data_IF_772143355710
#
_entry.id   IF_772143355710
#
_cell.length_a   1.000
_cell.length_b   1.000
_cell.length_c   1.000
_cell.angle_alpha   90.00
_cell.angle_beta   90.00
_cell.angle_gamma   90.00
#
_symmetry.space_group_name_H-M   'P 1'
#
loop_
_entity.id
_entity.type
_entity.pdbx_description
1 polymer ?
#
# COMPACT_ATOMS: atom_id res chain seq x y z
N UNK A 1 -44.29 48.96 -75.36
CA UNK A 1 -43.19 49.16 -76.18
C UNK A 1 -42.12 48.67 -75.76
N UNK A 2 -41.20 47.94 -76.57
CA UNK A 2 -39.64 47.51 -76.60
C UNK A 2 -38.50 48.55 -75.99
N UNK A 3 -37.45 48.25 -75.47
CA UNK A 3 -36.89 47.30 -74.88
C UNK A 3 -35.73 47.29 -73.83
N UNK A 4 -35.14 46.49 -73.02
CA UNK A 4 -33.76 46.13 -72.25
C UNK A 4 -32.85 47.02 -72.77
N UNK A 5 -32.17 46.94 -71.62
CA UNK A 5 -30.82 47.47 -71.49
C UNK A 5 -29.98 46.57 -69.98
N UNK A 6 -29.94 45.11 -70.33
CA UNK A 6 -28.88 44.62 -68.78
C UNK A 6 -27.64 45.28 -68.73
N UNK A 7 -27.55 45.56 -67.69
CA UNK A 7 -25.97 46.06 -66.63
C UNK A 7 -25.50 44.54 -66.08
N UNK A 8 -24.52 44.39 -65.49
CA UNK A 8 -24.39 43.00 -64.76
C UNK A 8 -22.98 43.44 -64.09
N UNK A 9 -23.20 43.91 -63.09
CA UNK A 9 -22.29 44.73 -61.81
C UNK A 9 -21.94 43.28 -61.12
N UNK A 10 -20.93 43.26 -61.07
CA UNK A 10 -20.35 42.00 -60.53
C UNK A 10 -19.90 42.29 -58.91
N UNK A 11 -20.69 41.89 -58.28
CA UNK A 11 -20.08 41.97 -56.65
C UNK A 11 -19.38 40.98 -56.06
N UNK A 12 -18.20 41.29 -55.42
CA UNK A 12 -17.25 40.48 -55.14
C UNK A 12 -17.64 40.32 -53.42
N UNK A 13 -17.79 39.36 -52.57
CA UNK A 13 -18.39 39.22 -51.53
C UNK A 13 -17.04 38.81 -51.59
N UNK A 14 -16.36 39.55 -50.55
CA UNK A 14 -15.60 39.02 -49.50
C UNK A 14 -16.18 38.06 -47.97
N UNK A 15 -15.61 36.81 -48.29
CA UNK A 15 -16.27 35.70 -47.04
C UNK A 15 -14.85 36.35 -46.18
N UNK A 16 -15.33 36.55 -45.23
CA UNK A 16 -14.24 36.62 -43.89
C UNK A 16 -14.51 35.46 -42.90
N UNK A 17 -13.62 34.12 -43.50
CA UNK A 17 -14.00 33.24 -42.39
C UNK A 17 -13.50 33.53 -41.09
N UNK A 18 -14.54 33.65 -40.08
CA UNK A 18 -13.69 33.46 -38.77
C UNK A 18 -13.67 32.35 -38.08
N UNK A 19 -11.98 32.22 -38.31
CA UNK A 19 -11.43 31.19 -37.28
C UNK A 19 -11.24 31.32 -36.18
N UNK A 20 -12.84 30.21 -35.76
CA UNK A 20 -12.66 30.03 -33.94
C UNK A 20 -11.75 29.10 -33.39
N UNK A 21 -10.97 30.41 -33.01
CA UNK A 21 -9.99 29.50 -32.20
C UNK A 21 -10.06 28.43 -30.80
N UNK A 22 -10.44 27.49 -31.44
CA UNK A 22 -10.75 26.67 -29.86
C UNK A 22 -9.21 26.37 -29.31
N UNK A 23 -9.07 27.72 -28.36
CA UNK A 23 -8.25 27.54 -27.45
C UNK A 23 -7.72 26.14 -26.66
N UNK A 24 -6.68 25.15 -26.65
CA UNK A 24 -6.47 23.70 -26.27
C UNK A 24 -7.18 24.08 -24.99
N UNK A 25 -8.05 23.55 -24.45
CA UNK A 25 -8.71 23.21 -23.10
C UNK A 25 -6.98 22.73 -22.46
N UNK A 26 -6.77 23.04 -21.79
CA UNK A 26 -5.28 22.46 -21.15
C UNK A 26 -5.90 21.30 -20.04
N UNK A 27 -5.39 20.14 -20.32
CA UNK A 27 -5.27 18.92 -19.71
C UNK A 27 -4.40 19.04 -18.52
N UNK A 28 -5.23 19.75 -17.51
CA UNK A 28 -4.40 19.18 -15.92
C UNK A 28 -4.24 18.06 -16.29
N UNK A 29 -2.81 17.76 -15.89
CA UNK A 29 -2.40 16.58 -15.32
C UNK A 29 -2.99 16.40 -14.23
N UNK A 30 -3.97 15.03 -13.69
CA UNK A 30 -4.53 15.06 -12.09
C UNK A 30 -2.88 14.94 -11.33
N UNK A 31 -2.84 15.74 -10.25
CA UNK A 31 -1.35 15.50 -9.55
C UNK A 31 -1.50 14.19 -8.90
N UNK A 32 0.09 13.66 -8.79
CA UNK A 32 0.75 12.50 -8.46
C UNK A 32 -0.54 11.73 -6.99
N UNK A 33 -0.64 10.50 -6.87
CA UNK A 33 -1.67 10.18 -6.26
C UNK A 33 -1.57 8.74 -5.53
N UNK A 34 -0.78 8.65 -4.37
CA UNK A 34 -0.86 7.36 -3.60
C UNK A 34 -1.47 7.42 -2.54
N UNK A 35 -2.89 7.34 -2.33
CA UNK A 35 -3.69 7.68 -1.20
C UNK A 35 -3.68 6.87 -0.21
N UNK A 36 -3.01 5.61 0.00
CA UNK A 36 -2.46 4.78 0.98
C UNK A 36 -1.76 3.65 0.78
N UNK A 37 -1.71 2.67 1.61
CA UNK A 37 -0.62 1.58 1.72
C UNK A 37 -0.52 0.86 0.36
N UNK A 38 0.01 0.54 0.12
CA UNK A 38 0.58 0.09 -1.53
C UNK A 38 -0.38 1.18 -2.76
N UNK A 39 -0.23 2.07 -2.60
CA UNK A 39 -0.91 2.53 -3.69
C UNK A 39 -2.08 2.85 -3.94
N UNK A 40 -2.91 3.10 -4.64
CA UNK A 40 -4.21 3.55 -5.35
C UNK A 40 -5.37 2.49 -5.19
N UNK A 41 -4.77 0.96 -5.33
CA UNK A 41 -5.73 0.10 -5.59
C UNK A 41 -5.58 -0.90 -4.89
N UNK A 42 -4.21 -0.39 -3.24
CA UNK A 42 -3.94 -1.62 -2.55
C UNK A 42 -2.76 -2.76 -3.06
N UNK A 43 -2.20 -2.76 -4.51
CA UNK A 43 -1.88 -4.20 -5.49
C UNK A 43 -0.05 -3.49 -5.20
N UNK A 44 0.50 -2.70 -4.69
CA UNK A 44 1.88 -1.97 -4.15
C UNK A 44 2.03 -1.76 -5.73
N UNK A 45 1.81 -1.16 -6.65
CA UNK A 45 1.50 -0.90 -8.38
C UNK A 45 1.55 0.48 -8.41
N UNK A 46 2.19 0.96 -8.57
CA UNK A 46 2.11 2.57 -9.61
C UNK A 46 1.69 2.41 -10.79
N UNK A 47 0.63 3.43 -11.27
CA UNK A 47 -0.15 3.18 -13.01
C UNK A 47 1.23 4.07 -13.60
N UNK A 48 1.56 5.18 -13.11
CA UNK A 48 2.67 5.81 -13.91
C UNK A 48 3.82 5.27 -14.31
N UNK A 49 4.39 6.00 -15.84
CA UNK A 49 5.29 5.17 -16.92
C UNK A 49 5.97 6.45 -17.30
N UNK A 50 7.12 6.10 -18.37
CA UNK A 50 7.87 7.10 -18.39
C UNK A 50 9.20 7.39 -17.55
N UNK A 51 9.49 6.24 -17.12
CA UNK A 51 10.50 6.22 -15.97
C UNK A 51 11.86 5.50 -16.62
N UNK A 52 12.91 5.70 -15.91
CA UNK A 52 14.25 5.08 -16.42
C UNK A 52 14.29 3.65 -16.01
N UNK A 53 14.74 3.15 -17.35
CA UNK A 53 14.99 1.67 -17.00
C UNK A 53 16.16 0.96 -17.00
N UNK A 54 16.95 1.98 -16.48
CA UNK A 54 18.12 1.74 -15.87
C UNK A 54 18.36 3.17 -15.52
N UNK A 55 19.61 3.07 -14.23
CA UNK A 55 19.83 4.49 -13.61
C UNK A 55 21.33 4.51 -13.80
N UNK A 56 21.77 5.75 -13.40
CA UNK A 56 23.35 6.04 -13.47
C UNK A 56 24.01 5.08 -12.75
N UNK A 57 24.97 4.97 -12.43
CA UNK A 57 25.92 4.14 -11.91
C UNK A 57 26.01 4.44 -10.42
N UNK A 58 25.44 5.49 -9.74
CA UNK A 58 26.10 6.40 -8.51
C UNK A 58 23.83 6.06 -7.92
N UNK A 59 22.96 5.65 -8.69
CA UNK A 59 21.83 5.80 -8.76
C UNK A 59 21.04 6.93 -9.57
N UNK A 60 19.92 7.26 -9.26
CA UNK A 60 19.18 8.23 -9.61
C UNK A 60 19.42 9.82 -8.79
N UNK A 61 18.95 10.48 -9.51
CA UNK A 61 19.32 12.05 -8.62
C UNK A 61 18.50 11.94 -7.28
N UNK A 62 19.09 12.09 -6.29
CA UNK A 62 18.73 12.31 -4.92
C UNK A 62 18.10 13.92 -5.45
N UNK A 63 16.73 14.17 -5.20
CA UNK A 63 15.78 15.69 -5.32
C UNK A 63 16.21 16.04 -3.86
N UNK A 64 15.79 15.55 -3.06
CA UNK A 64 15.86 16.20 -1.53
C UNK A 64 15.93 15.08 -0.40
N UNK A 65 16.18 15.73 0.69
CA UNK A 65 16.26 14.93 1.72
C UNK A 65 15.24 15.71 3.22
N UNK A 66 14.20 14.67 3.35
CA UNK A 66 13.73 15.28 4.67
C UNK A 66 13.91 14.56 5.67
N UNK A 67 14.20 15.13 7.30
CA UNK A 67 14.21 14.81 8.64
C UNK A 67 13.40 15.13 9.49
N UNK A 68 13.26 14.72 10.70
CA UNK A 68 12.43 15.20 11.63
C UNK A 68 10.98 14.64 11.41
N UNK A 69 10.85 13.36 10.80
CA UNK A 69 9.35 12.83 10.96
C UNK A 69 9.08 12.02 11.29
N UNK A 70 9.89 11.35 12.35
CA UNK A 70 10.11 10.48 13.89
C UNK A 70 10.25 9.20 13.39
N UNK A 71 10.87 8.11 14.04
CA UNK A 71 11.64 6.65 13.94
C UNK A 71 9.98 6.39 13.58
N UNK A 72 10.30 5.39 12.52
CA UNK A 72 9.54 4.90 12.29
C UNK A 72 9.66 4.01 10.91
N UNK A 73 9.03 3.05 10.47
CA UNK A 73 8.74 1.95 9.81
C UNK A 73 7.40 2.43 8.51
N UNK A 74 6.71 3.29 8.64
CA UNK A 74 5.22 3.79 7.87
C UNK A 74 5.83 4.31 6.77
N UNK A 75 5.49 3.61 5.36
CA UNK A 75 5.71 4.15 3.89
C UNK A 75 4.84 5.87 4.01
N UNK A 76 4.82 6.33 3.01
CA UNK A 76 4.63 7.15 2.88
C UNK A 76 3.02 7.31 1.91
N UNK A 77 1.83 7.90 2.15
CA UNK A 77 0.99 8.16 1.30
C UNK A 77 1.17 9.82 0.46
N UNK A 78 0.84 10.06 -0.67
CA UNK A 78 1.15 11.53 -1.47
C UNK A 78 -0.55 11.57 -1.90
N UNK A 79 -1.01 12.65 -2.00
CA UNK A 79 -2.33 13.13 -1.84
C UNK A 79 -2.55 14.72 -2.54
N UNK A 80 -3.41 15.18 -2.97
CA UNK A 80 -3.43 16.61 -2.93
C UNK A 80 -2.13 17.29 -3.04
N UNK A 81 -1.00 17.40 -3.44
CA UNK A 81 0.21 17.69 -3.99
C UNK A 81 0.81 17.84 -2.24
N UNK A 82 0.67 16.71 -1.35
CA UNK A 82 1.44 16.83 -0.45
C UNK A 82 1.61 15.40 0.40
N UNK A 83 2.55 15.22 1.20
CA UNK A 83 3.22 13.90 1.87
C UNK A 83 3.08 13.75 2.91
N UNK A 84 2.60 12.08 3.70
CA UNK A 84 1.84 12.26 4.90
C UNK A 84 2.31 10.91 5.36
N UNK A 85 2.78 10.70 6.17
CA UNK A 85 3.73 9.75 7.05
C UNK A 85 3.67 9.64 8.48
N UNK A 86 3.65 8.50 9.34
CA UNK A 86 3.97 8.42 10.41
C UNK A 86 5.06 8.16 11.22
N UNK A 87 5.33 8.99 12.29
CA UNK A 87 6.93 8.53 13.09
C UNK A 87 6.94 8.19 14.48
N UNK A 88 7.55 7.83 15.31
CA UNK A 88 7.74 7.91 16.96
C UNK A 88 8.48 9.17 17.39
N UNK A 89 7.87 9.68 17.89
CA UNK A 89 8.59 11.17 18.95
C UNK A 89 8.20 10.86 20.55
N UNK A 90 9.52 10.31 21.21
CA UNK A 90 9.49 10.52 22.80
C UNK A 90 7.95 9.43 22.88
N UNK A 91 8.21 7.77 22.35
CA UNK A 91 7.27 6.90 22.77
C UNK A 91 5.17 7.11 22.02
N UNK A 92 5.21 8.56 21.33
CA UNK A 92 4.15 9.16 20.88
C UNK A 92 3.96 8.66 19.25
N UNK A 93 3.23 8.07 18.38
CA UNK A 93 2.95 8.29 16.69
C UNK A 93 2.47 9.51 16.71
N UNK A 94 3.10 10.62 16.13
CA UNK A 94 3.20 11.44 15.15
C UNK A 94 2.71 11.39 13.93
N UNK A 95 1.61 12.01 13.34
CA UNK A 95 1.21 12.29 11.93
C UNK A 95 2.03 13.60 11.21
N UNK A 96 2.80 13.46 10.45
CA UNK A 96 3.54 14.60 9.94
C UNK A 96 2.99 14.71 8.87
N UNK A 97 2.84 16.08 7.93
CA UNK A 97 2.06 16.27 6.37
C UNK A 97 3.76 17.25 5.89
N UNK A 98 4.08 16.64 4.85
CA UNK A 98 5.36 17.63 4.11
C UNK A 98 4.11 17.99 2.73
N UNK A 99 5.01 18.94 2.70
CA UNK A 99 4.51 19.83 0.73
C UNK A 99 5.60 18.77 -0.15
N UNK A 100 5.54 18.28 -1.06
CA UNK A 100 5.89 18.40 -2.50
C UNK A 100 7.89 18.00 -2.26
N UNK A 101 8.13 18.97 -1.53
CA UNK A 101 10.05 19.30 -1.57
C UNK A 101 10.47 18.98 -0.23
N UNK A 102 9.47 18.25 0.57
CA UNK A 102 9.97 17.81 1.88
C UNK A 102 9.85 18.69 2.73
N UNK A 103 9.30 19.55 3.20
CA UNK A 103 9.10 20.62 4.42
C UNK A 103 8.03 20.69 4.89
N UNK A 104 7.75 20.45 6.13
CA UNK A 104 6.82 20.45 7.06
C UNK A 104 5.96 21.38 7.06
N UNK A 105 4.59 21.05 6.85
CA UNK A 105 3.44 21.46 6.91
C UNK A 105 3.23 21.47 8.39
N UNK A 106 2.57 20.78 8.62
CA UNK A 106 1.97 20.30 10.12
C UNK A 106 2.10 19.08 10.65
N UNK A 107 2.01 18.45 11.92
CA UNK A 107 2.29 17.65 12.61
C UNK A 107 0.86 17.50 13.72
N UNK A 108 0.58 16.09 13.78
CA UNK A 108 -0.44 16.32 14.58
C UNK A 108 -0.30 14.52 15.68
N UNK A 109 -0.30 14.43 16.95
CA UNK A 109 -0.10 13.31 17.74
C UNK A 109 -1.10 12.22 17.86
N UNK A 110 -1.36 11.10 17.29
CA UNK A 110 -2.11 10.00 17.47
C UNK A 110 -1.73 8.56 18.81
N UNK A 111 -1.83 9.99 19.96
CA UNK A 111 -1.31 8.83 20.79
C UNK A 111 -0.17 8.22 21.19
N UNK A 112 -0.10 7.43 21.90
CA UNK A 112 1.24 6.81 22.73
C UNK A 112 1.25 5.44 22.04
N UNK A 113 2.14 5.04 21.22
CA UNK A 113 2.97 4.00 20.21
C UNK A 113 3.47 3.03 21.14
N UNK A 114 4.21 3.21 22.58
CA UNK A 114 4.71 2.56 23.32
C UNK A 114 5.04 0.96 22.93
N UNK A 115 5.21 0.56 21.42
CA UNK A 115 5.96 -0.46 20.97
C UNK A 115 6.59 -1.81 21.75
N UNK A 116 5.84 -2.70 21.74
CA UNK A 116 6.59 -4.04 22.16
C UNK A 116 7.27 -4.96 21.44
N UNK A 117 6.94 -4.38 20.11
CA UNK A 117 7.73 -4.87 18.85
C UNK A 117 9.26 -4.30 19.02
N UNK A 118 10.05 -5.35 18.72
CA UNK A 118 11.54 -4.56 18.37
C UNK A 118 11.50 -4.64 16.84
N UNK A 119 12.57 -3.59 16.03
CA UNK A 119 12.93 -2.60 16.91
C UNK A 119 11.13 -1.91 16.86
N UNK A 120 11.91 -0.67 18.28
CA UNK A 120 10.56 0.47 17.95
C UNK A 120 10.26 1.15 16.73
N UNK A 121 8.85 2.04 16.63
CA UNK A 121 8.58 2.79 16.00
C UNK A 121 7.33 2.90 15.14
N UNK A 122 6.48 4.01 14.87
CA UNK A 122 5.66 3.66 13.63
C UNK A 122 5.10 3.11 12.80
N UNK A 123 4.28 2.07 12.33
CA UNK A 123 4.51 1.37 11.42
C UNK A 123 3.01 1.54 10.53
N UNK A 124 2.06 1.96 11.03
CA UNK A 124 0.53 2.32 9.51
C UNK A 124 0.91 3.69 9.21
N UNK A 125 0.68 3.27 7.72
CA UNK A 125 0.73 4.27 7.18
C UNK A 125 -0.52 5.37 7.11
N UNK A 126 -0.23 6.49 6.92
CA UNK A 126 -1.69 7.18 6.68
C UNK A 126 -2.47 6.57 5.93
N UNK A 127 -3.64 7.06 5.96
CA UNK A 127 -4.28 6.50 4.39
C UNK A 127 -5.44 7.68 3.91
N UNK A 128 -5.47 8.62 3.23
CA UNK A 128 -6.23 9.30 2.83
C UNK A 128 -7.71 9.17 1.96
N UNK A 129 -8.82 9.58 2.24
CA UNK A 129 -9.85 9.85 1.41
C UNK A 129 -10.43 11.39 1.25
N UNK A 130 -10.34 11.84 0.41
CA UNK A 130 -10.46 13.08 0.01
C UNK A 130 -10.13 14.40 0.65
N UNK A 131 -11.07 14.61 1.41
CA UNK A 131 -10.77 15.47 2.67
C UNK A 131 -9.80 15.16 4.33
N UNK A 132 -10.09 13.89 4.02
CA UNK A 132 -9.67 13.06 5.35
C UNK A 132 -8.47 12.12 5.42
N UNK A 133 -8.08 12.25 6.58
CA UNK A 133 -6.51 11.21 6.66
C UNK A 133 -7.17 10.95 7.99
N UNK A 134 -6.40 9.19 7.96
CA UNK A 134 -6.63 7.81 8.70
C UNK A 134 -5.84 7.86 8.99
N UNK A 135 -5.55 7.01 10.58
CA UNK A 135 -4.20 6.23 10.82
C UNK A 135 -3.82 5.31 11.92
N UNK A 136 -3.58 4.65 11.83
CA UNK A 136 -3.60 3.81 13.51
C UNK A 136 -2.28 3.29 13.85
N UNK A 137 -1.92 3.79 15.04
CA UNK A 137 -0.56 3.59 15.72
C UNK A 137 -0.58 2.02 16.51
N UNK A 138 0.55 1.43 17.22
CA UNK A 138 0.42 -0.17 17.48
C UNK A 138 -0.18 -0.18 18.56
N UNK A 139 -0.43 0.52 19.33
CA UNK A 139 -1.55 0.79 20.60
C UNK A 139 -2.92 0.86 19.66
N UNK A 140 -3.44 0.57 19.08
CA UNK A 140 -4.69 0.65 18.08
C UNK A 140 -5.63 1.81 18.35
N UNK A 141 -5.00 2.63 18.32
CA UNK A 141 -5.59 4.41 18.59
C UNK A 141 -5.60 4.68 16.98
N UNK A 142 -7.09 4.86 16.68
CA UNK A 142 -6.88 4.76 15.37
C UNK A 142 -7.97 6.43 15.54
N UNK A 143 -7.14 7.01 14.39
CA UNK A 143 -7.52 8.59 14.51
C UNK A 143 -8.12 9.19 12.98
N UNK A 144 -8.71 9.67 12.81
CA UNK A 144 -9.19 10.58 11.58
C UNK A 144 -9.18 12.34 12.02
N UNK A 145 -8.56 13.05 10.94
CA UNK A 145 -7.59 14.40 10.92
C UNK A 145 -8.31 14.80 9.58
N UNK A 146 -8.01 16.43 9.72
CA UNK A 146 -8.37 17.03 8.66
C UNK A 146 -7.04 17.15 7.87
N UNK A 147 -7.07 16.11 6.43
CA UNK A 147 -5.90 16.51 5.68
C UNK A 147 -4.99 17.66 5.38
N UNK A 148 -5.81 18.72 5.53
CA UNK A 148 -4.87 20.07 5.22
C UNK A 148 -5.02 20.77 6.48
N UNK A 149 -5.17 20.31 7.55
CA UNK A 149 -4.75 21.25 9.03
C UNK A 149 -4.16 20.05 9.85
N UNK A 150 -4.10 18.88 9.65
CA UNK A 150 -3.81 18.18 10.97
C UNK A 150 -5.58 18.07 12.26
N UNK A 151 -6.12 19.07 12.04
CA UNK A 151 -6.69 19.65 13.04
C UNK A 151 -7.90 17.81 13.42
N UNK A 152 -7.77 17.38 14.41
CA UNK A 152 -8.32 15.97 14.68
C UNK A 152 -10.28 16.12 14.84
N UNK A 153 -10.41 15.60 13.93
CA UNK A 153 -12.10 15.20 13.64
C UNK A 153 -12.73 13.98 14.64
N UNK A 154 -12.31 13.22 14.71
CA UNK A 154 -12.74 12.29 15.97
C UNK A 154 -11.71 11.14 15.75
N UNK A 155 -11.38 10.67 17.21
CA UNK A 155 -10.42 9.55 17.74
C UNK A 155 -11.05 8.20 18.46
N UNK A 156 -10.23 7.18 18.79
CA UNK A 156 -11.20 6.21 19.23
C UNK A 156 -9.86 4.86 19.05
N UNK A 157 -10.04 4.01 20.41
CA UNK A 157 -8.97 3.03 20.90
C UNK A 157 -10.19 2.28 20.64
N UNK A 158 -8.99 1.13 19.50
CA UNK A 158 -9.83 -0.05 19.30
C UNK A 158 -9.85 -1.10 20.85
N UNK A 159 -8.69 -1.25 21.10
CA UNK A 159 -8.69 -1.88 23.00
C UNK A 159 -9.85 -1.73 23.71
N UNK A 160 -9.88 -0.27 23.93
CA UNK A 160 -10.80 -0.19 25.22
C UNK A 160 -12.46 -0.03 24.67
N UNK A 161 -12.79 0.43 23.14
CA UNK A 161 -14.24 0.18 22.57
C UNK A 161 -14.37 -1.11 22.31
N UNK A 162 -13.55 -2.46 22.10
CA UNK A 162 -13.99 -3.86 21.39
C UNK A 162 -12.86 -4.91 22.39
N UNK A 163 -12.60 -4.58 23.41
CA UNK A 163 -11.63 -5.49 24.43
C UNK A 163 -10.70 -5.89 23.40
N UNK A 164 -10.22 -5.46 22.62
CA UNK A 164 -8.97 -5.39 21.53
C UNK A 164 -7.78 -5.82 22.32
N UNK A 165 -7.10 -6.55 21.37
CA UNK A 165 -5.72 -7.60 21.71
C UNK A 165 -4.93 -7.10 20.44
N UNK A 166 -3.79 -6.80 20.87
CA UNK A 166 -2.80 -6.14 19.75
C UNK A 166 -2.04 -8.13 19.44
N UNK A 167 -1.41 -8.39 18.90
CA UNK A 167 -0.25 -9.67 18.86
C UNK A 167 0.73 -9.34 19.12
N UNK A 168 1.80 -10.10 19.23
CA UNK A 168 3.25 -10.13 19.65
C UNK A 168 4.52 -9.33 18.72
N UNK A 169 3.91 -8.53 17.75
CA UNK A 169 4.50 -7.68 17.14
C UNK A 169 3.56 -5.92 16.98
N UNK A 170 2.74 -6.06 18.09
CA UNK A 170 1.81 -5.02 18.13
C UNK A 170 0.61 -4.87 17.10
N UNK A 171 0.54 -3.84 16.37
CA UNK A 171 -0.33 -3.36 14.93
C UNK A 171 0.43 -2.56 14.01
N UNK A 172 0.32 -2.84 13.10
CA UNK A 172 0.99 -2.25 11.45
C UNK A 172 -0.40 -1.98 10.21
N UNK A 173 -1.68 -2.03 10.85
CA UNK A 173 -2.49 -1.89 10.07
C UNK A 173 -2.79 -0.10 9.26
N UNK A 174 -2.62 -0.40 8.27
CA UNK A 174 -2.98 1.37 7.50
C UNK A 174 -4.32 0.89 7.29
N UNK A 175 -4.74 2.12 7.64
CA UNK A 175 -7.02 2.34 7.63
C UNK A 175 -7.20 1.77 6.13
N UNK A 176 -7.98 0.41 6.10
CA UNK A 176 -8.83 0.80 4.88
C UNK A 176 -10.15 1.44 4.67
N UNK A 177 -10.28 2.01 3.86
CA UNK A 177 -11.49 2.74 3.22
C UNK A 177 -12.42 1.92 2.58
N UNK A 178 -13.83 1.76 3.02
CA UNK A 178 -14.60 1.36 2.21
C UNK A 178 -15.75 2.13 2.33
N UNK A 179 -16.16 3.32 1.29
CA UNK A 179 -16.99 3.57 1.01
C UNK A 179 -17.30 5.06 2.37
N UNK A 180 -18.42 4.72 3.13
CA UNK A 180 -18.64 5.62 3.78
C UNK A 180 -18.04 4.83 5.71
N UNK A 181 -17.47 3.97 5.51
CA UNK A 181 -16.52 3.06 6.48
C UNK A 181 -14.97 3.43 6.39
N UNK A 182 -14.34 3.17 7.78
CA UNK A 182 -12.97 2.54 8.22
C UNK A 182 -12.71 1.45 8.87
N UNK A 183 -12.46 0.62 8.14
CA UNK A 183 -12.30 -0.71 9.04
C UNK A 183 -10.78 -0.85 9.99
N UNK A 184 -10.98 -1.40 11.09
CA UNK A 184 -10.15 -1.84 11.60
C UNK A 184 -10.40 -3.15 12.51
N UNK A 185 -8.92 -3.70 13.16
CA UNK A 185 -9.37 -5.21 13.01
C UNK A 185 -8.39 -5.34 15.05
N UNK A 186 -9.68 -5.23 16.13
CA UNK A 186 -9.49 -5.01 17.21
C UNK A 186 -8.22 -6.07 17.58
N UNK A 187 -8.96 -7.35 17.14
CA UNK A 187 -8.52 -9.16 17.77
C UNK A 187 -8.90 -9.00 19.09
N UNK A 188 -9.24 -9.80 19.61
CA UNK A 188 -9.41 -10.40 20.84
C UNK A 188 -10.99 -10.76 21.11
N UNK A 189 -12.03 -10.07 21.51
CA UNK A 189 -13.48 -9.99 21.71
C UNK A 189 -13.69 -9.54 20.32
N UNK A 190 -12.89 -9.17 19.51
CA UNK A 190 -13.81 -8.83 18.25
C UNK A 190 -12.44 -8.70 16.83
N UNK A 191 -12.68 -9.47 16.13
CA UNK A 191 -11.69 -9.64 14.70
C UNK A 191 -11.84 -8.25 13.90
N UNK A 192 -12.91 -7.93 13.69
CA UNK A 192 -12.93 -6.74 13.06
C UNK A 192 -14.36 -6.13 13.29
N UNK A 193 -14.25 -4.29 12.99
CA UNK A 193 -15.11 -3.51 12.42
C UNK A 193 -15.12 -2.64 11.77
N UNK A 194 -16.24 -1.91 11.27
CA UNK A 194 -16.44 -0.96 10.48
C UNK A 194 -16.87 0.30 11.24
N UNK A 195 -16.31 1.12 10.96
CA UNK A 195 -16.64 2.98 11.70
C UNK A 195 -17.47 3.58 11.00
N UNK A 196 -18.13 4.35 10.83
CA UNK A 196 -18.23 5.52 9.98
C UNK A 196 -17.05 6.19 9.95
N UNK A 197 -16.89 6.54 8.49
CA UNK A 197 -15.47 7.44 8.52
C UNK A 197 -15.53 8.72 8.72
N UNK A 198 -16.88 9.43 9.45
CA UNK A 198 -16.63 10.68 9.54
C UNK A 198 -16.89 11.10 11.15
N UNK A 199 -17.73 10.16 11.66
CA UNK A 199 -17.62 10.10 13.38
C UNK A 199 -17.22 9.51 13.93
N UNK A 200 -16.63 8.51 13.26
CA UNK A 200 -15.49 7.00 14.20
C UNK A 200 -16.92 5.90 14.96
N UNK A 201 -18.01 6.44 14.38
CA UNK A 201 -19.26 5.76 15.25
C UNK A 201 -19.52 4.26 14.56
N UNK A 202 -19.27 2.93 15.31
CA UNK A 202 -19.56 2.01 14.97
C UNK A 202 -20.82 1.46 13.80
N UNK A 203 -20.34 0.78 13.02
CA UNK A 203 -21.48 0.22 11.82
C UNK A 203 -22.04 -1.08 11.67
N UNK A 204 -20.92 -2.49 11.94
CA UNK A 204 -20.79 -3.42 12.41
C UNK A 204 -19.62 -3.69 13.37
N UNK A 205 -20.09 -4.77 14.29
CA UNK A 205 -18.75 -5.98 14.65
C UNK A 205 -19.19 -6.81 14.54
N UNK A 206 -17.90 -7.90 13.88
CA UNK A 206 -17.61 -9.00 13.55
C UNK A 206 -17.87 -9.58 14.94
N UNK A 207 -18.01 -11.23 15.21
CA UNK A 207 -17.92 -12.17 16.01
C UNK A 207 -16.09 -12.18 16.15
N UNK A 208 -15.86 -12.34 17.63
CA UNK A 208 -14.14 -12.80 17.67
C UNK A 208 -13.70 -14.06 16.92
N UNK A 209 -12.64 -14.39 16.74
CA UNK A 209 -11.94 -15.71 16.45
C UNK A 209 -11.17 -16.33 17.33
N UNK A 210 -10.97 -15.57 18.81
CA UNK A 210 -9.97 -16.17 19.49
C UNK A 210 -8.81 -15.40 19.21
N UNK A 211 -8.01 -14.91 18.56
CA UNK A 211 -7.08 -14.81 18.06
C UNK A 211 -6.76 -13.08 18.47
N UNK A 212 -5.72 -12.67 18.63
CA UNK A 212 -5.15 -11.28 18.86
C UNK A 212 -5.35 -10.28 17.28
N UNK A 213 -5.42 -9.39 17.17
CA UNK A 213 -4.69 -8.71 15.85
C UNK A 213 -3.72 -9.01 15.04
N UNK A 214 -4.05 -9.23 14.09
CA UNK A 214 -2.37 -9.21 13.21
C UNK A 214 -1.60 -8.00 12.86
N UNK A 215 -0.89 -8.54 12.17
CA UNK A 215 0.39 -7.21 11.68
C UNK A 215 0.51 -7.12 10.14
N UNK A 216 -1.14 -6.92 9.67
CA UNK A 216 -0.80 -6.55 8.81
C UNK A 216 -2.15 -5.74 8.11
N UNK A 217 -2.27 -4.98 6.67
CA UNK A 217 -3.53 -4.03 6.46
C UNK A 217 -4.66 -5.11 5.87
N UNK A 218 -6.18 -5.03 5.74
CA UNK A 218 -7.28 -5.32 5.26
C UNK A 218 -7.28 -5.09 3.88
N UNK A 219 -7.89 -6.07 3.12
CA UNK A 219 -8.24 -5.71 1.72
C UNK A 219 -9.31 -6.37 1.48
N UNK A 220 -10.34 -5.02 0.64
CA UNK A 220 -11.43 -5.35 0.48
C UNK A 220 -11.79 -5.64 -1.13
N UNK A 221 -12.04 -7.31 -1.09
CA UNK A 221 -12.10 -8.39 -2.69
C UNK A 221 -13.85 -8.45 -2.36
N UNK A 222 -13.96 -8.72 -4.59
CA UNK A 222 -15.49 -9.12 -4.69
C UNK A 222 -15.18 -9.92 -5.89
N UNK A 223 -15.73 -10.78 -5.47
CA UNK A 223 -16.18 -12.35 -5.84
C UNK A 223 -17.46 -12.66 -6.58
N UNK A 224 -17.77 -12.80 -7.49
CA UNK A 224 -19.48 -13.63 -8.03
C UNK A 224 -20.52 -12.72 -7.16
N UNK A 225 -20.40 -11.35 -7.07
CA UNK A 225 -21.11 -10.41 -6.46
C UNK A 225 -20.84 -10.26 -5.09
N UNK A 226 -20.39 -11.24 -4.00
CA UNK A 226 -19.94 -10.81 -2.96
C UNK A 226 -18.77 -9.99 -2.70
N UNK A 227 -19.26 -9.11 -1.61
CA UNK A 227 -18.26 -7.99 -0.90
C UNK A 227 -17.24 -8.67 0.10
N UNK A 228 -16.02 -8.95 0.40
CA UNK A 228 -15.53 -9.57 1.40
C UNK A 228 -14.43 -8.18 2.17
N UNK A 229 -14.14 -8.13 3.31
CA UNK A 229 -13.15 -7.43 3.68
C UNK A 229 -12.17 -9.04 4.68
N UNK A 230 -10.99 -8.76 3.98
CA UNK A 230 -9.79 -10.10 4.50
C UNK A 230 -9.14 -9.32 5.09
N UNK A 231 -8.98 -9.76 6.42
CA UNK A 231 -7.88 -9.40 7.27
C UNK A 231 -7.20 -10.81 7.94
N UNK A 232 -5.89 -10.25 8.35
CA UNK A 232 -5.30 -11.76 9.03
C UNK A 232 -5.15 -11.44 11.03
N UNK A 233 -5.76 -12.24 11.53
CA UNK A 233 -5.27 -12.04 12.77
C UNK A 233 -3.59 -12.89 13.26
N UNK A 234 -3.25 -13.29 14.25
CA UNK A 234 -2.25 -13.80 15.05
C UNK A 234 -1.70 -15.30 14.07
N UNK A 235 -2.63 -15.91 13.62
CA UNK A 235 -2.56 -17.19 12.76
C UNK A 235 -3.16 -17.27 11.81
N UNK A 236 -3.91 -16.79 11.44
CA UNK A 236 -5.19 -16.83 10.53
C UNK A 236 -5.39 -15.83 9.10
N UNK A 237 -5.94 -16.20 8.34
CA UNK A 237 -6.65 -15.20 7.48
C UNK A 237 -8.03 -15.52 7.88
N UNK A 238 -9.02 -14.15 7.78
CA UNK A 238 -10.24 -14.11 8.03
C UNK A 238 -10.66 -12.98 6.99
N UNK A 239 -11.98 -14.00 6.27
CA UNK A 239 -13.00 -12.80 5.75
C UNK A 239 -14.65 -12.85 6.27
N UNK A 240 -14.61 -11.50 6.28
CA UNK A 240 -15.99 -10.84 6.95
C UNK A 240 -16.67 -10.87 5.42
N UNK A 241 -18.10 -10.57 5.93
CA UNK A 241 -19.30 -9.34 4.96
C UNK A 241 -19.22 -8.49 4.64
N UNK A 242 -18.43 -7.65 4.15
CA UNK A 242 -18.16 -6.74 4.34
C UNK A 242 -18.75 -5.07 4.88
N UNK A 243 -20.72 -5.57 4.46
CA UNK A 243 -21.81 -4.49 4.64
C UNK A 243 -22.07 -5.03 5.88
N UNK A 244 -21.84 -6.25 6.61
CA UNK A 244 -22.24 -6.50 7.93
C UNK A 244 -21.70 -6.72 8.80
N UNK A 245 -20.31 -7.27 8.74
CA UNK A 245 -19.66 -8.12 9.46
C UNK A 245 -19.67 -9.37 9.95
N UNK A 246 -20.65 -10.26 9.11
CA UNK A 246 -20.51 -11.56 9.29
C UNK A 246 -19.50 -12.41 9.53
N UNK A 247 -19.06 -13.17 10.13
CA UNK A 247 -17.90 -14.04 9.46
C UNK A 247 -18.13 -15.40 8.64
N UNK A 248 -17.63 -15.12 7.31
CA UNK A 248 -18.01 -16.11 6.49
C UNK A 248 -17.17 -17.09 6.34
N UNK A 249 -15.62 -16.96 6.78
CA UNK A 249 -14.75 -18.01 6.56
C UNK A 249 -13.43 -17.43 7.82
N UNK A 250 -12.68 -18.65 8.29
CA UNK A 250 -11.25 -18.02 8.85
C UNK A 250 -10.57 -19.54 7.91
N UNK A 251 -8.84 -19.51 7.94
CA UNK A 251 -8.14 -20.30 7.32
C UNK A 251 -7.18 -20.14 8.24
N UNK A 252 -6.57 -21.20 8.93
CA UNK A 252 -5.19 -21.16 9.70
C UNK A 252 -4.23 -21.81 8.80
N UNK A 253 -3.24 -20.62 8.44
CA UNK A 253 -2.30 -20.79 7.52
C UNK A 253 -1.15 -21.86 8.26
N UNK A 254 -0.87 -21.51 9.59
CA UNK A 254 -0.22 -22.28 10.20
C UNK A 254 -0.88 -22.81 11.60
N UNK A 255 -0.18 -24.09 12.37
CA UNK A 255 -1.07 -24.51 13.71
C UNK A 255 -0.21 -24.10 14.75
N UNK A 256 0.77 -23.52 14.59
CA UNK A 256 1.38 -23.19 15.86
C UNK A 256 3.31 -22.70 16.02
N UNK A 257 4.37 -22.16 17.05
CA UNK A 257 4.69 -21.54 16.84
C UNK A 257 5.19 -20.49 16.36
N UNK A 258 6.61 -19.86 16.57
CA UNK A 258 6.80 -18.46 15.89
C UNK A 258 6.00 -17.99 14.52
N UNK A 259 5.61 -17.24 14.16
CA UNK A 259 4.72 -16.60 13.14
C UNK A 259 4.74 -15.28 12.96
N UNK A 260 5.03 -14.80 11.01
CA UNK A 260 4.80 -13.54 11.67
C UNK A 260 4.12 -13.45 10.04
N UNK A 261 2.95 -13.00 9.81
CA UNK A 261 2.07 -12.35 8.74
C UNK A 261 2.39 -10.66 8.43
N UNK A 262 3.40 -10.38 7.39
CA UNK A 262 3.61 -9.12 7.38
C UNK A 262 3.55 -8.71 5.77
N UNK A 263 2.70 -9.76 5.00
CA UNK A 263 1.87 -9.64 3.97
C UNK A 263 0.59 -9.22 3.61
N UNK A 264 0.28 -8.22 2.77
CA UNK A 264 -0.93 -7.55 2.71
C UNK A 264 -1.71 -9.27 1.74
N UNK A 265 -3.16 -9.58 1.95
CA UNK A 265 -3.21 -10.76 1.29
C UNK A 265 -2.93 -10.63 -0.41
N UNK A 266 -2.59 -10.99 -1.18
CA UNK A 266 -2.48 -10.68 -2.29
C UNK A 266 -3.92 -11.60 -3.30
N UNK A 267 -4.77 -11.21 -4.44
CA UNK A 267 -5.89 -11.30 -4.58
C UNK A 267 -5.98 -11.27 -6.21
N UNK A 268 -6.57 -12.29 -6.61
CA UNK A 268 -6.89 -12.13 -8.09
C UNK A 268 -8.09 -12.89 -8.71
N UNK A 269 -9.20 -12.53 -9.09
CA UNK A 269 -10.23 -13.69 -9.24
C UNK A 269 -10.49 -14.62 -8.41
N UNK A 270 -10.96 -14.08 -7.45
CA UNK A 270 -11.18 -15.13 -6.20
C UNK A 270 -10.15 -16.04 -6.18
N UNK A 271 -8.95 -15.72 -5.99
CA UNK A 271 -7.87 -16.70 -5.01
C UNK A 271 -6.95 -15.67 -4.26
N UNK A 272 -6.98 -15.73 -3.16
CA UNK A 272 -5.93 -15.27 -2.53
C UNK A 272 -4.62 -15.79 -1.65
N UNK A 273 -3.49 -15.14 -1.89
CA UNK A 273 -2.29 -15.65 -1.57
C UNK A 273 -1.96 -15.15 -0.32
N UNK A 274 -1.46 -16.05 0.84
CA UNK A 274 -0.91 -15.86 1.63
C UNK A 274 0.54 -16.14 2.10
N UNK A 275 1.76 -15.65 2.97
CA UNK A 275 2.46 -15.86 3.33
C UNK A 275 3.10 -15.70 4.53
N UNK A 276 4.44 -16.52 5.08
CA UNK A 276 4.27 -15.72 6.58
C UNK A 276 6.10 -16.37 6.63
N UNK A 277 6.37 -15.74 7.13
CA UNK A 277 7.84 -15.80 7.15
C UNK A 277 8.55 -16.64 8.50
N UNK A 278 9.42 -17.02 9.29
CA UNK A 278 10.01 -17.85 10.02
C UNK A 278 10.33 -19.56 9.30
N UNK A 279 10.16 -19.69 8.49
CA UNK A 279 10.03 -20.92 7.71
C UNK A 279 8.77 -21.38 7.16
N UNK A 280 7.28 -20.53 7.49
CA UNK A 280 5.94 -20.91 7.40
C UNK A 280 5.47 -21.20 5.79
N UNK A 281 6.45 -20.50 4.63
CA UNK A 281 6.32 -20.47 3.60
C UNK A 281 4.88 -19.48 3.21
N UNK A 282 3.89 -20.55 2.33
CA UNK A 282 3.26 -19.77 1.54
C UNK A 282 2.11 -20.85 1.35
N UNK A 283 0.36 -20.35 0.61
CA UNK A 283 -0.58 -20.91 0.70
C UNK A 283 -1.29 -20.06 -0.60
N UNK A 284 -1.80 -20.81 -1.51
CA UNK A 284 -3.04 -19.71 -2.64
C UNK A 284 -4.40 -20.67 -1.95
N UNK A 285 -5.32 -20.02 -1.82
CA UNK A 285 -6.44 -20.27 -1.26
C UNK A 285 -7.29 -19.90 -2.77
N UNK A 286 -8.76 -20.76 -3.05
CA UNK A 286 -9.96 -20.54 -3.73
C UNK A 286 -10.87 -20.27 -2.83
N UNK A 287 -11.62 -18.77 -3.48
CA UNK A 287 -12.85 -18.49 -2.59
C UNK A 287 -13.78 -19.09 -3.61
N UNK A 288 -14.66 -19.61 -2.74
CA UNK A 288 -15.60 -20.48 -3.63
C UNK A 288 -17.65 -19.53 -2.35
N UNK A 289 -18.07 -19.47 -3.56
CA UNK A 289 -19.38 -18.23 -3.16
C UNK A 289 -20.66 -19.20 -3.39
N UNK A 290 -21.56 -18.89 -2.21
CA UNK A 290 -22.90 -19.63 -2.40
C UNK A 290 -23.46 -19.02 -1.87
N UNK A 291 -24.39 -18.25 -2.96
CA UNK A 291 -24.96 -16.48 -2.26
C UNK A 291 -24.36 -15.81 -1.73
N UNK A 292 -25.26 -15.57 -0.40
CA UNK A 292 -24.51 -14.68 0.48
C UNK A 292 -23.20 -15.59 1.02
N UNK A 293 -22.79 -16.53 1.45
CA UNK A 293 -21.96 -17.09 1.93
C UNK A 293 -20.82 -17.57 1.05
N UNK A 294 -19.72 -17.70 1.92
CA UNK A 294 -18.39 -18.09 1.38
C UNK A 294 -17.09 -18.71 1.97
N UNK A 295 -16.62 -19.62 1.42
CA UNK A 295 -15.58 -20.79 2.15
C UNK A 295 -14.52 -20.69 1.44
N UNK A 296 -13.36 -21.10 2.03
CA UNK A 296 -12.03 -21.19 1.35
C UNK A 296 -11.47 -22.89 1.11
N UNK A 297 -10.71 -22.97 0.04
CA UNK A 297 -9.82 -24.15 -0.40
C UNK A 297 -8.50 -23.93 -0.48
N UNK A 298 -7.40 -24.46 0.07
CA UNK A 298 -6.56 -24.48 -0.31
C UNK A 298 -6.07 -25.32 -2.02
N UNK A 299 -5.44 -24.17 -2.80
CA UNK A 299 -4.72 -25.00 -4.28
C UNK A 299 -3.82 -25.01 -4.01
N UNK A 300 -2.64 -24.92 -3.82
CA UNK A 300 -1.62 -24.81 -3.54
C UNK A 300 -0.71 -24.54 -2.13
N UNK A 301 0.38 -25.16 -1.83
CA UNK A 301 1.59 -24.64 -1.14
C UNK A 301 2.46 -24.90 -1.16
N UNK A 302 3.51 -23.56 -0.84
CA UNK A 302 5.22 -23.69 -1.37
C UNK A 302 6.08 -23.27 -0.02
N UNK A 303 7.36 -24.16 -0.15
CA UNK A 303 7.74 -23.60 0.83
C UNK A 303 8.91 -22.46 0.55
N UNK A 304 8.83 -22.45 -0.51
CA UNK A 304 10.42 -21.68 -0.94
C UNK A 304 10.16 -19.70 -0.87
N UNK A 305 8.83 -19.19 -0.80
CA UNK A 305 8.33 -18.22 -0.17
C UNK A 305 7.82 -17.76 1.17
N UNK A 306 8.47 -17.62 1.89
CA UNK A 306 8.25 -17.64 3.35
C UNK A 306 8.51 -16.19 3.85
N UNK A 307 7.90 -15.12 3.38
CA UNK A 307 8.20 -13.72 3.12
C UNK A 307 7.85 -13.27 4.38
N UNK A 308 8.90 -12.45 5.06
CA UNK A 308 9.06 -11.81 6.42
C UNK A 308 9.01 -10.15 6.65
N UNK A 309 9.00 -9.51 5.54
CA UNK A 309 9.31 -7.98 5.35
C UNK A 309 7.36 -7.60 4.59
N UNK A 310 6.96 -7.84 4.31
CA UNK A 310 5.92 -8.13 3.23
C UNK A 310 6.29 -7.28 1.99
N UNK A 311 5.58 -7.03 1.43
CA UNK A 311 5.96 -7.00 -0.20
C UNK A 311 6.29 -7.62 -1.20
N UNK A 312 4.62 -8.50 -1.29
CA UNK A 312 4.94 -9.47 -2.09
C UNK A 312 4.06 -9.23 -3.47
N UNK A 313 4.44 -8.87 -4.66
CA UNK A 313 3.74 -8.73 -5.63
C UNK A 313 2.92 -9.11 -6.82
N UNK A 314 1.59 -9.53 -7.27
CA UNK A 314 1.77 -10.43 -8.50
C UNK A 314 1.66 -9.59 -9.86
N UNK A 315 2.57 -9.98 -10.94
CA UNK A 315 2.57 -9.41 -12.07
C UNK A 315 2.26 -10.64 -13.42
N UNK A 316 1.43 -10.40 -14.13
CA UNK A 316 1.49 -11.14 -15.44
C UNK A 316 1.08 -12.82 -15.01
N UNK A 317 0.77 -12.70 -13.57
CA UNK A 317 0.59 -14.64 -13.33
C UNK A 317 1.55 -15.00 -12.33
N UNK A 318 2.58 -14.28 -12.13
CA UNK A 318 3.76 -14.69 -11.02
C UNK A 318 4.07 -13.47 -9.92
N UNK A 319 3.92 -14.30 -8.61
CA UNK A 319 3.86 -13.65 -7.35
C UNK A 319 6.29 -13.33 -7.19
N UNK A 320 6.49 -12.43 -7.29
CA UNK A 320 7.84 -11.62 -7.07
C UNK A 320 7.82 -10.94 -5.06
N UNK A 321 9.10 -11.88 -4.64
CA UNK A 321 8.94 -11.14 -3.30
C UNK A 321 10.30 -11.98 -2.76
N UNK A 322 10.63 -11.19 -1.56
CA UNK A 322 12.05 -11.57 -0.75
C UNK A 322 11.25 -12.64 -0.27
N UNK A 323 11.80 -14.02 0.20
CA UNK A 323 11.87 -15.39 0.98
C UNK A 323 13.39 -14.64 2.47
N UNK A 324 12.34 -15.76 3.51
CA UNK A 324 12.97 -15.80 4.59
C UNK A 324 13.99 -16.93 4.75
N UNK A 325 13.79 -17.77 5.94
CA UNK A 325 14.68 -19.01 6.34
C UNK A 325 14.63 -20.19 4.97
N UNK A 326 13.45 -20.28 5.04
CA UNK A 326 13.32 -21.46 3.96
C UNK A 326 14.53 -21.12 2.60
N UNK A 327 14.49 -20.23 1.89
CA UNK A 327 15.19 -19.26 1.06
C UNK A 327 16.51 -19.13 1.41
N UNK A 328 16.76 -18.51 2.60
CA UNK A 328 18.40 -17.57 3.24
C UNK A 328 18.45 -16.19 2.41
N UNK A 329 17.01 -15.52 2.41
CA UNK A 329 16.71 -14.16 2.23
C UNK A 329 16.86 -13.73 0.60
N UNK A 330 16.48 -15.34 -0.59
CA UNK A 330 16.56 -15.61 -1.64
C UNK A 330 15.05 -14.56 -2.45
N UNK A 331 15.19 -13.94 -3.40
CA UNK A 331 14.59 -13.14 -4.44
C UNK A 331 13.63 -14.68 -5.08
N UNK A 332 12.56 -14.87 -5.01
CA UNK A 332 11.08 -15.73 -5.36
C UNK A 332 10.78 -15.56 -6.39
N UNK A 333 10.39 -15.89 -7.46
CA UNK A 333 8.95 -15.77 -8.27
C UNK A 333 8.50 -17.38 -8.56
N UNK A 334 7.24 -17.32 -7.69
CA UNK A 334 6.33 -18.50 -7.96
C UNK A 334 4.98 -18.10 -9.32
N UNK A 335 4.90 -19.16 -9.81
CA UNK A 335 3.60 -19.16 -10.97
C UNK A 335 2.19 -19.07 -9.90
N UNK A 336 1.91 -18.14 -10.26
CA UNK A 336 0.44 -17.94 -9.40
C UNK A 336 -0.60 -19.08 -9.53
N UNK A 337 -0.65 -20.01 -10.41
CA UNK A 337 -0.86 -21.14 -10.80
C UNK A 337 -1.20 -22.15 -10.05
N UNK A 338 -0.21 -22.78 -10.28
CA UNK A 338 0.34 -23.70 -10.02
C UNK A 338 1.39 -24.15 -8.42
N UNK A 339 2.18 -22.58 -8.13
CA UNK A 339 3.23 -22.34 -7.27
C UNK A 339 4.65 -22.70 -7.46
N UNK A 340 4.72 -23.18 -8.81
CA UNK A 340 5.78 -23.56 -9.24
C UNK A 340 7.14 -22.51 -9.15
N UNK A 341 8.07 -22.40 -8.05
CA UNK A 341 9.63 -21.82 -8.13
C UNK A 341 9.94 -21.40 -9.56
N UNK A 342 10.10 -20.62 -10.57
CA UNK A 342 10.09 -20.06 -11.66
C UNK A 342 12.00 -19.72 -11.58
N UNK A 343 12.19 -18.44 -10.13
CA UNK A 343 13.53 -18.85 -9.88
C UNK A 343 13.82 -18.42 -8.37
N UNK A 344 15.01 -18.91 -7.68
CA UNK A 344 15.06 -18.56 -6.60
C UNK A 344 16.32 -17.96 -6.41
N UNK A 345 16.67 -16.67 -6.31
CA UNK A 345 18.10 -16.13 -6.92
C UNK A 345 18.44 -14.99 -5.58
N UNK A 346 19.74 -14.42 -5.66
CA UNK A 346 20.23 -13.84 -4.08
C UNK A 346 19.65 -12.27 -4.37
N UNK A 347 19.79 -12.31 -4.87
CA UNK A 347 19.16 -10.59 -5.19
C UNK A 347 19.92 -9.80 -4.17
N UNK A 348 19.11 -8.62 -3.41
CA UNK A 348 19.47 -7.79 -2.37
C UNK A 348 18.83 -8.57 -0.91
N UNK A 349 19.00 -9.75 -1.11
CA UNK A 349 18.34 -10.09 0.61
C UNK A 349 17.11 -9.99 1.26
N UNK A 350 16.30 -10.24 2.18
CA UNK A 350 15.52 -10.01 2.57
C UNK A 350 14.69 -8.43 2.30
N UNK A 351 14.21 -8.19 1.92
CA UNK A 351 13.74 -6.81 1.64
C UNK A 351 12.03 -6.61 1.25
N UNK A 352 11.87 -5.52 0.48
CA UNK A 352 10.22 -5.24 0.38
C UNK A 352 10.64 -4.58 -0.97
N UNK A 353 9.24 -4.44 -1.75
CA UNK A 353 8.88 -3.90 -3.39
C UNK A 353 8.17 -2.83 -3.56
N UNK A 354 8.06 -2.37 -4.64
CA UNK A 354 6.86 -1.79 -5.50
C UNK A 354 7.25 -2.22 -6.77
N UNK A 355 5.86 -2.08 -7.39
CA UNK A 355 6.18 -2.22 -9.15
C UNK A 355 5.57 -0.48 -9.59
N UNK A 356 6.55 0.00 -10.79
CA UNK A 356 6.13 0.69 -11.86
C UNK A 356 6.65 0.40 -12.82
N UNK A 357 6.14 0.61 -13.98
CA UNK A 357 6.10 0.95 -15.41
C UNK A 357 6.98 -0.45 -15.79
N UNK A 358 6.64 -1.57 -15.40
CA UNK A 358 7.33 -2.96 -16.02
C UNK A 358 8.66 -3.21 -14.91
N UNK A 359 8.66 -2.47 -14.24
CA UNK A 359 9.74 -2.79 -13.31
C UNK A 359 9.59 -2.95 -11.63
N UNK A 360 10.42 -4.23 -11.15
CA UNK A 360 9.95 -3.53 -9.54
C UNK A 360 11.54 -3.11 -8.86
N UNK A 361 10.42 -2.53 -8.23
CA UNK A 361 11.77 -1.17 -7.14
C UNK A 361 12.13 -1.69 -5.98
N UNK A 362 13.34 -3.00 -5.71
CA UNK A 362 13.22 -3.93 -4.53
C UNK A 362 14.01 -2.98 -3.69
N UNK A 363 13.98 -3.15 -2.60
CA UNK A 363 14.47 -2.22 -1.34
C UNK A 363 15.04 -3.48 -0.41
N UNK A 364 16.58 -4.09 0.03
CA UNK A 364 16.89 -4.51 1.07
C UNK A 364 17.27 -4.28 2.16
N UNK A 365 16.60 -4.75 3.27
CA UNK A 365 16.72 -4.30 4.51
C UNK A 365 17.62 -3.46 5.57
N UNK A 366 18.96 -3.38 4.70
CA UNK A 366 20.25 -2.68 4.63
C UNK A 366 20.12 -1.94 4.03
N UNK A 367 19.14 -1.11 3.18
CA UNK A 367 19.01 -0.02 2.32
C UNK A 367 19.61 0.02 0.93
N UNK A 368 20.19 -1.24 0.30
CA UNK A 368 20.48 -1.38 -1.11
C UNK A 368 19.39 -1.27 -1.97
N UNK A 369 19.01 -0.48 -3.17
CA UNK A 369 18.05 -0.01 -3.80
C UNK A 369 18.63 -0.83 -5.15
N UNK A 370 17.15 -1.53 -5.57
CA UNK A 370 17.73 -2.24 -7.24
C UNK A 370 16.06 -2.09 -7.91
N UNK A 371 16.63 -2.02 -9.32
CA UNK A 371 15.98 -2.02 -10.02
C UNK A 371 15.85 -3.20 -11.10
N UNK A 372 14.40 -3.79 -11.02
CA UNK A 372 14.82 -5.34 -11.47
C UNK A 372 13.50 -5.48 -12.31
N UNK A 373 13.73 -6.10 -13.86
CA UNK A 373 12.40 -7.16 -14.97
C UNK A 373 11.88 -7.52 -13.93
N UNK A 374 10.32 -7.60 -14.24
CA UNK A 374 9.19 -7.97 -13.25
C UNK A 374 8.93 -9.15 -14.12
N UNK A 375 10.61 -10.29 -14.31
CA UNK A 375 9.69 -11.74 -15.36
C UNK A 375 10.15 -12.91 -14.34
N UNK A 376 9.21 -13.84 -15.01
CA UNK A 376 9.96 -15.29 -14.39
C UNK A 376 11.07 -16.19 -14.86
N UNK A 377 11.70 -15.31 -15.74
CA UNK A 377 13.00 -15.68 -16.39
C UNK A 377 14.31 -16.00 -15.50
N UNK A 378 14.62 -14.95 -14.34
CA UNK A 378 15.10 -14.98 -13.30
C UNK A 378 15.06 -13.36 -12.38
N UNK A 379 16.02 -13.12 -11.64
CA UNK A 379 15.87 -11.92 -10.78
C UNK A 379 17.11 -11.24 -11.78
N UNK A 380 16.49 -10.29 -12.64
CA UNK A 380 17.29 -9.39 -13.97
C UNK A 380 17.30 -8.27 -13.21
N UNK A 381 18.50 -7.95 -12.02
CA UNK A 381 18.80 -6.93 -11.63
C UNK A 381 19.54 -6.10 -12.77
N UNK A 382 18.80 -4.68 -13.10
CA UNK A 382 19.83 -3.73 -14.47
C UNK A 382 20.15 -2.53 -13.24
N UNK A 383 19.67 -2.25 -11.95
CA UNK A 383 20.71 -1.15 -11.66
C UNK A 383 20.15 -1.22 -10.15
N UNK A 384 21.50 -0.60 -9.19
CA UNK A 384 21.38 -0.38 -7.63
C UNK A 384 21.87 0.67 -7.15
N UNK A 385 21.73 1.21 -6.26
CA UNK A 385 22.55 2.45 -5.83
C UNK A 385 21.99 1.78 -3.85
N UNK A 386 22.76 2.59 -3.17
CA UNK A 386 22.94 2.62 -1.71
C UNK A 386 21.98 4.18 -1.24
N UNK A 387 21.23 3.89 -0.44
CA UNK A 387 20.26 5.05 0.71
C UNK A 387 21.28 5.66 1.37
N UNK A 388 21.73 6.66 1.59
CA UNK A 388 22.19 7.53 2.19
C UNK A 388 22.37 7.14 3.62
N UNK A 389 23.82 6.97 4.57
CA UNK A 389 23.41 6.68 6.06
C UNK A 389 23.05 7.80 6.94
N UNK A 390 21.99 7.57 7.87
CA UNK A 390 21.14 8.55 8.82
C UNK A 390 20.79 7.83 9.46
N UNK A 391 19.25 7.04 8.98
CA UNK A 391 19.11 6.15 9.53
C UNK A 391 18.92 5.21 10.72
N UNK A 392 18.56 5.25 11.75
CA UNK A 392 18.54 4.20 12.77
C UNK A 392 17.85 2.53 12.44
N UNK A 393 18.68 1.91 12.66
CA UNK A 393 18.03 0.18 12.77
C UNK A 393 17.71 -0.28 11.04
N UNK A 394 16.74 -1.04 10.46
CA UNK A 394 16.59 -2.02 9.57
C UNK A 394 15.73 -0.81 8.32
N UNK A 395 16.39 -0.55 7.13
CA UNK A 395 14.98 -0.25 6.36
C UNK A 395 14.21 -1.04 5.78
N UNK A 396 12.63 -1.03 6.49
CA UNK A 396 11.54 -1.51 6.27
C UNK A 396 10.56 -0.89 5.85
N UNK A 397 10.68 0.30 5.69
CA UNK A 397 9.43 0.97 5.10
C UNK A 397 9.71 0.64 3.23
N UNK A 398 8.37 0.21 3.15
CA UNK A 398 7.95 0.10 1.81
C UNK A 398 8.50 1.19 0.60
N UNK A 399 9.30 1.06 -0.63
CA UNK A 399 9.53 2.00 -1.34
C UNK A 399 8.34 2.52 -2.34
N UNK A 400 7.88 3.36 -2.22
CA UNK A 400 6.76 4.42 -3.15
C UNK A 400 7.42 5.03 -4.32
N UNK A 401 6.76 4.78 -5.42
CA UNK A 401 6.73 5.20 -6.97
C UNK A 401 5.62 6.23 -7.26
N UNK A 402 5.63 7.26 -7.45
CA UNK A 402 4.68 8.58 -7.80
C UNK A 402 5.45 9.63 -8.21
N UNK A 403 4.90 10.21 -9.63
CA UNK A 403 5.27 11.43 -9.65
C UNK A 403 6.38 11.16 -10.35
N UNK A 404 7.04 10.72 -10.57
CA UNK A 404 8.45 10.81 -11.35
C UNK A 404 9.12 10.62 -10.17
N UNK A 405 9.14 10.19 -9.19
CA UNK A 405 9.87 9.76 -7.59
C UNK A 405 9.72 8.90 -7.11
N UNK A 406 10.75 8.41 -6.68
CA UNK A 406 11.24 7.01 -5.99
C UNK A 406 11.25 7.67 -4.53
N UNK A 407 10.49 7.00 -3.45
CA UNK A 407 10.69 7.84 -2.31
C UNK A 407 11.00 6.62 -0.90
N UNK A 408 11.85 6.52 -0.39
CA UNK A 408 12.29 5.70 0.73
C UNK A 408 13.11 6.27 1.78
N UNK A 409 12.14 5.79 3.17
CA UNK A 409 12.15 5.95 4.25
C UNK A 409 12.98 5.48 5.00
N UNK A 410 13.61 5.73 5.97
CA UNK A 410 14.71 5.39 7.01
C UNK A 410 14.53 5.60 8.12
N UNK A 411 13.84 5.35 8.99
CA UNK A 411 14.00 5.94 10.33
C UNK A 411 13.59 7.20 10.18
N UNK A 412 14.18 8.58 10.77
CA UNK A 412 14.02 9.54 10.71
C UNK A 412 13.81 10.42 9.74
N UNK A 413 14.19 9.41 8.63
CA UNK A 413 14.55 10.13 6.87
C UNK A 413 13.44 9.61 5.98
N UNK A 414 13.39 10.46 4.98
CA UNK A 414 12.70 10.44 3.88
C UNK A 414 13.49 11.00 2.45
N UNK A 415 13.73 10.29 1.58
CA UNK A 415 14.72 10.61 0.49
C UNK A 415 13.82 10.59 -0.58
N UNK A 416 13.89 11.56 -1.52
CA UNK A 416 12.96 11.28 -2.58
C UNK A 416 13.93 11.55 -4.57
N UNK A 417 14.43 10.89 -4.92
CA UNK A 417 15.10 10.60 -5.78
C UNK A 417 14.44 10.51 -7.16
N UNK A 418 14.99 11.72 -8.19
CA UNK A 418 14.05 11.85 -9.33
C UNK A 418 14.11 10.24 -10.84
N UNK A 419 12.88 10.12 -10.93
CA UNK A 419 13.04 8.45 -11.87
C UNK A 419 12.47 8.61 -13.51
N UNK A 420 12.41 9.94 -13.54
CA UNK A 420 11.63 10.20 -15.07
C UNK A 420 13.12 9.84 -16.15
N UNK A 421 12.39 9.35 -17.38
CA UNK A 421 13.56 9.50 -18.36
C UNK A 421 13.26 11.09 -19.37
N UNK A 422 14.27 11.71 -19.81
CA UNK A 422 13.91 12.41 -20.32
C UNK A 422 13.22 12.42 -21.46
#
# INVERSE_FOLDING_TARGET
MRPTMLVLLAASISATSAACLVEPCAVFAEPPSWPRFHGPNGDNRSPDTGFLKKWPDDGPELIWTAQGIGHGFAGVTIADGRIYTAGEFDDDTVITALDMDGRVQWRAENGRDRPTASPAGARGTPTIDGARLYQENAGGQLICLEAKTGSRVWDLSLDAEFDGKAGGFDRSESPLIDGDRVIGCPGGATAMVALDKNTGKTVWRSRSVDEPAGYTSPILVRYQGLRMVLAVSQFQLIGVHADTGELLWQFKHYKSGPYCICTMPAYHDGRVFLTAGYGKGSVLLQIKVDGTKASVEPVWHSTDLDNRQGGVLLSDGYLHGAADRNSNGKWICLDWKTGKTMYAERGLGEGSLTYADGMLYVLGERGKVGLVRATPAGHELVSTFQVPKGGDGPVWAHPVVCGGRLYIRHGDFLYAYGIHSK
#
